data_IF_039997674629
#
_entry.id   IF_039997674629
#
_cell.length_a   1.000
_cell.length_b   1.000
_cell.length_c   1.000
_cell.angle_alpha   90.00
_cell.angle_beta   90.00
_cell.angle_gamma   90.00
#
_symmetry.space_group_name_H-M   'P 1'
#
loop_
_entity.id
_entity.type
_entity.pdbx_description
1 polymer ?
#
# COMPACT_ATOMS: atom_id res chain seq x y z
N UNK A 1 32.21 13.52 26.50
CA UNK A 1 30.73 13.54 27.08
C UNK A 1 30.48 14.84 26.46
N UNK A 2 29.43 13.92 25.35
CA UNK A 2 28.17 14.62 24.43
C UNK A 2 29.09 14.59 22.78
N UNK A 3 27.93 13.89 21.82
CA UNK A 3 27.60 14.08 21.04
C UNK A 3 28.13 12.79 19.73
N UNK A 4 27.29 12.60 18.89
CA UNK A 4 26.06 13.18 18.01
C UNK A 4 24.92 12.60 18.26
N UNK A 5 23.33 13.14 17.87
CA UNK A 5 22.96 12.83 17.82
C UNK A 5 22.50 11.91 16.71
N UNK A 6 22.44 10.56 16.28
CA UNK A 6 22.88 9.76 15.49
C UNK A 6 21.42 9.96 14.63
N UNK A 7 21.63 10.97 13.53
CA UNK A 7 20.67 11.45 12.75
C UNK A 7 19.64 10.19 12.77
N UNK A 8 18.71 10.60 12.46
CA UNK A 8 17.63 9.84 12.06
C UNK A 8 17.27 9.57 11.11
N UNK A 9 18.03 9.10 10.24
CA UNK A 9 17.77 9.01 7.94
C UNK A 9 16.59 7.81 8.28
N UNK A 10 15.56 8.52 8.20
CA UNK A 10 13.97 7.62 7.71
C UNK A 10 14.52 7.32 6.31
N UNK A 11 14.81 5.73 6.08
CA UNK A 11 14.86 5.38 4.83
C UNK A 11 13.56 4.97 4.12
N UNK A 12 12.87 5.20 2.75
CA UNK A 12 11.61 4.30 2.40
C UNK A 12 11.89 3.36 2.15
N UNK A 13 11.22 2.32 2.74
CA UNK A 13 10.90 0.97 2.48
C UNK A 13 10.38 0.58 1.12
N UNK A 14 9.24 1.54 0.69
CA UNK A 14 8.73 1.40 0.31
C UNK A 14 8.67 1.48 -1.43
N UNK A 15 9.39 1.09 -2.31
CA UNK A 15 9.34 1.82 -3.80
C UNK A 15 7.62 1.79 -3.96
N UNK A 16 7.57 2.84 -4.28
CA UNK A 16 6.26 4.13 -3.81
C UNK A 16 5.16 2.58 -4.28
N UNK A 17 4.16 2.83 -3.29
CA UNK A 17 2.78 2.04 -3.61
C UNK A 17 2.73 2.18 -5.34
N UNK A 18 2.39 1.40 -6.37
CA UNK A 18 1.56 1.40 -7.25
C UNK A 18 0.36 1.25 -7.22
N UNK A 19 0.28 2.87 -6.79
CA UNK A 19 -1.38 3.67 -6.78
C UNK A 19 -1.18 5.10 -6.84
N UNK A 20 0.14 5.53 -6.49
CA UNK A 20 -0.17 7.05 -7.22
C UNK A 20 -0.29 7.10 -8.54
N UNK A 21 1.07 6.53 -9.11
CA UNK A 21 0.97 6.84 -10.59
C UNK A 21 0.19 5.98 -11.58
N UNK A 22 -0.03 4.64 -11.38
CA UNK A 22 -1.00 3.89 -11.50
C UNK A 22 -2.07 3.78 -11.39
N UNK A 23 -2.57 4.44 -10.41
CA UNK A 23 -3.92 5.10 -10.24
C UNK A 23 -4.18 6.23 -10.43
N UNK A 24 -2.99 7.55 -11.15
CA UNK A 24 -3.36 8.30 -11.72
C UNK A 24 -2.97 8.53 -13.05
N UNK A 25 -3.05 7.28 -13.80
CA UNK A 25 -2.64 6.64 -15.37
C UNK A 25 -4.15 5.77 -15.34
N UNK A 26 -4.60 5.23 -14.30
CA UNK A 26 -5.86 4.27 -14.86
C UNK A 26 -7.04 4.66 -14.63
N UNK A 27 -6.86 5.47 -13.72
CA UNK A 27 -8.52 6.37 -13.19
C UNK A 27 -8.84 7.45 -13.71
N UNK A 28 -8.11 8.13 -14.89
CA UNK A 28 -8.55 9.27 -15.65
C UNK A 28 -10.33 9.31 -16.35
N UNK A 29 -10.54 8.12 -16.92
CA UNK A 29 -11.63 7.81 -17.21
C UNK A 29 -12.44 7.60 -16.28
N UNK A 30 -12.28 7.29 -14.99
CA UNK A 30 -13.36 7.14 -14.01
C UNK A 30 -13.60 8.42 -13.40
N UNK A 31 -12.45 9.23 -13.08
CA UNK A 31 -12.38 10.81 -12.57
C UNK A 31 -13.53 11.23 -13.87
N UNK A 32 -13.44 10.83 -15.11
CA UNK A 32 -13.78 12.08 -16.03
C UNK A 32 -15.42 11.38 -16.09
N UNK A 33 -15.56 10.51 -15.99
CA UNK A 33 -17.13 9.90 -16.21
C UNK A 33 -17.52 10.56 -14.60
N UNK A 34 -17.12 10.28 -13.75
CA UNK A 34 -17.81 10.80 -12.65
C UNK A 34 -17.86 12.42 -12.41
N UNK A 35 -17.08 13.06 -13.22
CA UNK A 35 -16.96 14.31 -13.15
C UNK A 35 -18.56 14.85 -14.60
N UNK A 36 -18.04 13.96 -15.55
CA UNK A 36 -19.38 14.64 -16.64
C UNK A 36 -20.83 14.42 -15.93
N UNK A 37 -20.77 12.95 -15.07
CA UNK A 37 -21.65 13.09 -14.50
C UNK A 37 -22.43 13.79 -13.51
N UNK A 38 -21.48 14.58 -12.32
CA UNK A 38 -21.96 15.57 -11.74
C UNK A 38 -22.30 16.89 -12.41
N UNK A 39 -21.51 17.00 -13.58
CA UNK A 39 -21.54 18.02 -14.75
C UNK A 39 -22.86 17.98 -15.31
N UNK A 40 -23.18 17.13 -15.77
CA UNK A 40 -24.59 16.84 -16.34
C UNK A 40 -25.90 16.86 -15.32
N UNK A 41 -25.85 16.55 -13.68
CA UNK A 41 -26.59 16.68 -12.63
C UNK A 41 -26.59 18.21 -12.68
N UNK A 42 -25.46 19.18 -12.78
CA UNK A 42 -25.64 20.28 -12.22
C UNK A 42 -25.96 21.59 -13.25
N UNK A 43 -25.52 20.87 -14.75
CA UNK A 43 -26.44 21.55 -15.86
C UNK A 43 -27.44 22.27 -15.77
N UNK A 44 -28.61 21.76 -15.53
CA UNK A 44 -29.85 22.81 -14.99
C UNK A 44 -29.22 23.91 -14.41
N UNK A 45 -28.83 23.70 -13.31
CA UNK A 45 -28.35 25.01 -12.48
C UNK A 45 -27.74 25.61 -13.06
N UNK A 46 -26.96 25.67 -13.57
CA UNK A 46 -25.90 26.66 -14.37
C UNK A 46 -26.79 27.31 -15.23
N UNK A 47 -27.62 26.67 -16.32
CA UNK A 47 -28.30 26.90 -17.00
C UNK A 47 -29.95 28.31 -16.34
N UNK A 48 -30.23 27.68 -15.40
CA UNK A 48 -30.94 29.18 -14.54
C UNK A 48 -30.05 30.55 -14.15
N UNK A 49 -28.65 30.03 -13.72
CA UNK A 49 -28.22 30.98 -13.11
C UNK A 49 -27.45 32.40 -14.18
N UNK A 50 -26.78 31.43 -15.70
CA UNK A 50 -26.12 31.95 -16.49
C UNK A 50 -26.57 31.80 -17.92
N UNK A 51 -26.24 33.22 -18.23
CA UNK A 51 -27.48 33.88 -19.80
C UNK A 51 -26.37 33.88 -20.95
N UNK A 52 -26.86 33.46 -22.15
CA UNK A 52 -26.16 33.39 -23.31
C UNK A 52 -24.66 32.87 -23.33
N UNK A 53 -23.82 32.94 -23.71
CA UNK A 53 -22.30 32.50 -24.37
C UNK A 53 -21.73 32.20 -23.17
N UNK A 54 -21.48 33.02 -22.47
CA UNK A 54 -21.10 32.79 -21.14
C UNK A 54 -21.55 31.22 -20.20
N UNK A 55 -22.41 30.33 -20.87
CA UNK A 55 -23.17 29.47 -20.31
C UNK A 55 -21.82 28.75 -20.74
N UNK A 56 -21.50 28.53 -21.58
CA UNK A 56 -20.84 26.78 -21.88
C UNK A 56 -18.82 27.36 -21.01
N UNK A 57 -18.64 28.48 -21.10
CA UNK A 57 -17.50 29.28 -19.83
C UNK A 57 -17.72 28.57 -18.91
N UNK A 58 -18.96 28.97 -18.32
CA UNK A 58 -19.29 28.63 -16.66
C UNK A 58 -19.37 26.83 -16.74
N UNK A 59 -20.06 26.45 -18.07
CA UNK A 59 -20.07 24.81 -17.55
C UNK A 59 -18.54 23.84 -17.55
N UNK A 60 -17.86 24.60 -18.33
CA UNK A 60 -16.32 24.03 -18.44
C UNK A 60 -15.71 24.50 -17.28
N UNK A 61 -15.70 25.65 -16.46
CA UNK A 61 -15.38 26.18 -15.67
C UNK A 61 -15.59 24.93 -14.43
N UNK A 62 -17.19 25.04 -14.59
CA UNK A 62 -17.28 24.16 -13.35
C UNK A 62 -16.54 22.98 -13.46
N UNK A 63 -16.95 22.07 -14.55
CA UNK A 63 -16.52 21.05 -14.91
C UNK A 63 -14.90 20.63 -14.90
N UNK A 64 -13.84 21.53 -14.66
CA UNK A 64 -12.45 21.40 -14.44
C UNK A 64 -12.38 21.51 -13.40
N UNK A 65 -13.49 22.51 -12.35
CA UNK A 65 -13.05 22.81 -10.83
C UNK A 65 -13.61 21.32 -9.97
N UNK A 66 -14.84 20.38 -10.84
CA UNK A 66 -15.00 19.19 -10.25
C UNK A 66 -13.93 18.20 -10.08
N UNK A 67 -13.48 18.05 -11.47
CA UNK A 67 -12.52 17.37 -11.61
C UNK A 67 -11.49 17.18 -10.82
N UNK A 68 -10.89 18.61 -10.45
CA UNK A 68 -9.65 18.71 -10.13
C UNK A 68 -9.83 18.62 -8.41
N UNK A 69 -11.34 18.86 -7.97
CA UNK A 69 -11.35 18.51 -6.83
C UNK A 69 -11.33 17.19 -5.93
N UNK A 70 -12.06 15.99 -7.22
CA UNK A 70 -12.38 14.70 -7.19
C UNK A 70 -11.13 14.08 -7.52
N UNK A 71 -10.33 14.53 -8.41
CA UNK A 71 -8.88 14.43 -8.14
C UNK A 71 -8.18 14.05 -6.98
N UNK A 72 -7.57 15.23 -6.37
CA UNK A 72 -7.59 15.63 -5.42
C UNK A 72 -7.97 15.22 -3.78
N UNK A 73 -9.20 14.74 -3.98
CA UNK A 73 -9.81 13.93 -2.66
C UNK A 73 -9.47 12.61 -2.80
N UNK A 74 -9.34 11.94 -4.23
CA UNK A 74 -9.11 10.70 -4.29
C UNK A 74 -7.40 10.68 -3.89
N UNK A 75 -6.58 11.62 -4.05
CA UNK A 75 -4.61 11.50 -3.94
C UNK A 75 -4.90 11.55 -2.24
N UNK A 76 -5.66 12.27 -1.89
CA UNK A 76 -5.33 12.79 -0.13
C UNK A 76 -5.93 11.37 0.72
N UNK A 77 -6.96 10.60 0.10
CA UNK A 77 -7.58 9.69 0.44
C UNK A 77 -7.02 8.12 0.43
N UNK A 78 -5.92 8.30 -0.21
CA UNK A 78 -4.93 6.96 -1.12
C UNK A 78 -3.78 7.42 -0.18
N UNK A 79 -3.27 8.59 0.00
CA UNK A 79 -2.38 9.22 0.93
C UNK A 79 -2.46 8.85 2.60
N UNK A 80 -3.71 8.96 2.83
CA UNK A 80 -3.85 8.83 4.36
C UNK A 80 -4.52 7.33 4.52
N UNK A 81 -4.78 6.39 3.36
CA UNK A 81 -5.12 4.77 3.77
C UNK A 81 -4.27 4.03 3.36
N UNK A 82 -3.11 4.43 2.37
CA UNK A 82 -2.19 3.60 2.05
C UNK A 82 -0.58 4.25 2.28
N UNK A 83 -0.60 4.89 3.89
CA UNK A 83 1.07 5.95 3.70
C UNK A 83 2.30 4.72 3.30
N UNK A 84 3.49 5.89 3.02
CA UNK A 84 4.68 5.72 2.75
C UNK A 84 5.17 4.63 4.06
N UNK A 85 5.92 3.84 3.78
CA UNK A 85 6.65 3.01 4.97
C UNK A 85 7.93 3.44 4.66
N UNK A 86 8.43 4.12 6.65
CA UNK A 86 9.60 4.24 6.71
C UNK A 86 10.12 3.81 7.72
N UNK A 87 11.49 3.56 7.59
CA UNK A 87 12.17 2.90 8.47
C UNK A 87 13.69 3.79 8.73
N UNK A 88 13.64 3.49 10.21
CA UNK A 88 14.97 4.94 10.67
C UNK A 88 15.74 3.48 11.35
N UNK A 89 16.72 3.15 10.52
CA UNK A 89 17.37 1.24 10.83
C UNK A 89 18.64 1.59 12.19
N UNK A 90 18.99 2.54 12.23
CA UNK A 90 19.99 3.00 13.29
C UNK A 90 18.81 2.98 14.53
N UNK A 91 18.04 3.65 14.61
CA UNK A 91 16.84 3.53 15.84
C UNK A 91 15.92 2.38 16.08
N UNK A 92 15.92 1.15 15.04
CA UNK A 92 15.49 0.47 14.90
C UNK A 92 14.03 0.56 15.06
N UNK A 93 13.05 1.36 14.33
CA UNK A 93 12.35 1.93 14.33
C UNK A 93 11.32 1.84 12.92
N UNK A 94 10.12 1.94 12.89
CA UNK A 94 9.38 1.57 11.94
C UNK A 94 8.10 2.77 11.88
N UNK A 95 7.80 3.55 10.34
CA UNK A 95 6.66 4.57 10.46
C UNK A 95 6.06 4.52 9.34
N UNK A 96 4.49 3.94 9.93
CA UNK A 96 3.62 3.94 8.65
C UNK A 96 2.71 5.39 9.03
N UNK A 97 2.51 6.34 8.15
CA UNK A 97 1.04 7.72 8.22
C UNK A 97 1.80 8.44 9.47
N UNK A 98 1.16 8.35 11.11
CA UNK A 98 1.29 8.79 11.90
C UNK A 98 1.24 7.86 13.04
N UNK A 99 1.50 6.55 12.27
CA UNK A 99 2.31 5.59 13.89
C UNK A 99 3.80 5.14 13.63
N UNK A 100 4.54 4.98 14.24
CA UNK A 100 5.59 4.31 14.89
C UNK A 100 5.64 3.52 15.71
N UNK A 101 6.16 2.29 15.26
CA UNK A 101 6.85 1.17 16.46
C UNK A 101 8.08 0.71 15.97
N UNK A 102 8.74 -0.43 17.28
CA UNK A 102 10.02 -0.45 17.01
C UNK A 102 9.73 -1.84 15.95
N UNK A 103 11.08 -2.28 15.33
CA UNK A 103 11.07 -3.19 14.85
C UNK A 103 10.30 -4.92 15.51
N UNK A 104 11.04 -4.51 16.63
CA UNK A 104 10.42 -5.64 17.83
C UNK A 104 9.37 -6.14 18.14
N UNK A 105 8.49 -4.81 18.19
CA UNK A 105 6.75 -5.01 18.07
C UNK A 105 5.89 -5.36 16.74
N UNK A 106 6.48 -5.62 15.81
CA UNK A 106 6.62 -6.59 14.43
C UNK A 106 6.56 -8.02 14.82
N UNK A 107 5.05 -8.15 14.80
CA UNK A 107 4.90 -9.46 15.32
C UNK A 107 3.93 -10.42 14.24
N UNK A 108 3.47 -9.37 13.03
CA UNK A 108 2.83 -10.30 12.03
C UNK A 108 3.13 -9.90 10.84
N UNK A 109 3.46 -11.12 9.83
CA UNK A 109 3.66 -10.57 8.04
C UNK A 109 2.62 -11.36 7.87
N UNK A 110 2.06 -10.83 6.74
CA UNK A 110 0.92 -11.19 5.41
C UNK A 110 1.64 -11.04 4.14
N UNK A 111 1.47 -12.12 3.52
CA UNK A 111 1.75 -11.90 1.73
C UNK A 111 0.42 -11.47 1.30
N UNK A 112 0.21 -10.51 1.30
CA UNK A 112 -1.07 -9.67 0.10
C UNK A 112 -0.84 -10.15 -1.67
N UNK A 113 -1.87 -10.50 -2.18
CA UNK A 113 -1.79 -11.04 -3.67
C UNK A 113 -2.70 -10.38 -4.40
N UNK A 114 -2.47 -9.99 -5.03
CA UNK A 114 -3.40 -9.10 -6.33
C UNK A 114 -2.72 -10.08 -7.67
N UNK A 115 -3.89 -10.65 -8.33
CA UNK A 115 -3.59 -11.54 -9.90
C UNK A 115 -4.82 -11.08 -10.74
N UNK A 116 -4.30 -11.25 -11.73
CA UNK A 116 -5.40 -11.03 -12.87
C UNK A 116 -4.47 -12.13 -13.92
N UNK A 117 -5.61 -12.91 -15.00
CA UNK A 117 -4.87 -13.73 -15.89
C UNK A 117 -3.39 -13.82 -16.39
N UNK A 118 -2.92 -12.69 -16.76
CA UNK A 118 -1.69 -12.56 -17.09
C UNK A 118 -0.27 -11.36 -16.17
N UNK A 119 -0.94 -10.95 -15.03
CA UNK A 119 -0.13 -10.46 -14.34
C UNK A 119 -0.35 -10.29 -12.62
N UNK A 120 0.87 -10.77 -11.57
CA UNK A 120 0.97 -10.77 -10.17
C UNK A 120 1.40 -9.61 -9.37
N UNK A 121 0.54 -8.85 -8.67
CA UNK A 121 0.99 -7.84 -7.62
C UNK A 121 1.51 -8.36 -6.50
N UNK A 122 2.72 -8.18 -5.87
CA UNK A 122 2.87 -8.92 -4.65
C UNK A 122 3.10 -8.00 -3.65
N UNK A 123 2.61 -8.00 -2.47
CA UNK A 123 2.44 -7.00 -1.27
C UNK A 123 2.80 -8.05 -0.29
N UNK A 124 4.00 -7.56 0.66
CA UNK A 124 4.39 -7.55 2.09
C UNK A 124 3.72 -6.93 3.15
N UNK A 125 2.99 -7.27 4.15
CA UNK A 125 1.77 -6.64 5.26
C UNK A 125 2.92 -6.57 6.23
N UNK A 126 3.63 -5.65 6.86
CA UNK A 126 3.77 -6.01 8.59
C UNK A 126 3.02 -5.49 9.33
N UNK A 127 2.82 -5.94 10.57
CA UNK A 127 2.36 -5.26 11.68
C UNK A 127 2.61 -5.86 13.18
N UNK A 128 1.51 -4.86 13.52
CA UNK A 128 1.68 -5.06 14.96
C UNK A 128 1.07 -6.23 16.19
N UNK A 129 0.21 -6.41 14.98
CA UNK A 129 -0.95 -8.09 15.75
C UNK A 129 -2.20 -7.02 16.11
N UNK A 130 -2.19 -6.01 16.55
CA UNK A 130 -3.35 -5.21 16.83
C UNK A 130 -4.04 -4.77 16.30
N UNK A 131 -5.59 -4.78 16.49
CA UNK A 131 -6.09 -4.27 15.40
C UNK A 131 -5.97 -2.65 14.84
N UNK A 132 -5.88 -1.95 16.12
CA UNK A 132 -5.21 -0.73 15.14
C UNK A 132 -4.23 -0.34 15.73
N UNK A 133 -3.37 -1.47 15.30
CA UNK A 133 -1.78 -1.32 15.73
C UNK A 133 -1.42 -0.47 14.00
N UNK A 134 0.12 -0.60 14.37
CA UNK A 134 0.82 -0.45 12.73
C UNK A 134 0.64 -1.18 11.64
N UNK A 135 0.35 -1.10 11.01
CA UNK A 135 0.47 -1.23 9.68
C UNK A 135 1.44 -0.89 8.63
N UNK A 136 2.40 -1.72 8.14
CA UNK A 136 2.85 -1.49 6.75
C UNK A 136 2.79 -2.13 5.74
N UNK A 137 2.62 -1.78 4.69
CA UNK A 137 2.14 -2.15 3.23
C UNK A 137 3.38 -2.20 2.46
N UNK A 138 4.53 -3.66 2.42
CA UNK A 138 5.66 -2.98 0.72
C UNK A 138 5.42 -3.55 -0.60
N UNK A 139 6.05 -3.48 -1.20
CA UNK A 139 5.62 -3.81 -2.36
C UNK A 139 6.86 -4.56 -2.80
N UNK A 140 6.35 -5.89 -2.99
CA UNK A 140 7.38 -7.13 -3.34
C UNK A 140 7.95 -6.86 -5.12
N UNK A 141 6.40 -6.92 -5.68
CA UNK A 141 6.52 -7.22 -7.07
C UNK A 141 5.55 -6.27 -7.77
N UNK A 142 5.43 -5.38 -9.01
CA UNK A 142 4.98 -4.79 -9.30
C UNK A 142 3.52 -5.32 -10.41
N UNK A 143 2.89 -4.29 -11.18
CA UNK A 143 2.00 -5.71 -11.82
C UNK A 143 3.08 -5.51 -13.65
N UNK A 144 3.94 -4.83 -13.77
CA UNK A 144 4.47 -5.08 -14.86
C UNK A 144 5.93 -6.16 -14.29
N UNK A 145 5.94 -7.21 -13.34
CA UNK A 145 6.80 -8.55 -12.69
C UNK A 145 8.01 -7.05 -12.32
N UNK A 146 7.99 -6.17 -12.25
CA UNK A 146 9.48 -5.49 -11.49
C UNK A 146 9.72 -5.66 -9.98
N UNK A 147 10.51 -6.16 -9.38
CA UNK A 147 10.91 -6.49 -8.01
C UNK A 147 10.89 -5.24 -7.70
N UNK A 148 10.96 -5.32 -6.05
CA UNK A 148 11.16 -4.51 -5.06
C UNK A 148 12.76 -3.84 -5.36
N UNK A 149 12.85 -2.84 -5.39
CA UNK A 149 14.26 -2.08 -5.48
C UNK A 149 15.42 -2.07 -4.26
N UNK A 150 16.18 -2.94 -4.94
CA UNK A 150 17.66 -3.68 -4.28
C UNK A 150 17.84 -2.92 -2.98
N UNK A 151 18.34 -1.87 -3.23
CA UNK A 151 18.58 -1.16 -1.82
C UNK A 151 16.96 -1.39 -0.68
N UNK A 152 16.41 -0.85 -1.24
CA UNK A 152 14.77 -1.51 -0.41
C UNK A 152 14.31 -2.44 0.21
N UNK A 153 14.78 -3.52 -0.57
CA UNK A 153 15.17 -5.04 -0.27
C UNK A 153 16.05 -5.48 0.74
N UNK A 154 17.41 -4.78 0.98
CA UNK A 154 18.13 -4.88 2.10
C UNK A 154 17.36 -4.19 3.63
N UNK A 155 17.17 -3.01 3.50
CA UNK A 155 16.61 -2.35 4.31
C UNK A 155 15.41 -3.31 4.90
N UNK A 156 14.30 -3.79 3.73
CA UNK A 156 13.68 -4.40 4.29
C UNK A 156 13.22 -6.00 5.05
N UNK A 157 14.73 -6.64 4.37
CA UNK A 157 15.16 -7.68 4.99
C UNK A 157 15.99 -7.42 6.85
N UNK A 158 16.66 -6.00 6.83
CA UNK A 158 16.98 -5.80 8.01
C UNK A 158 16.15 -5.54 9.40
N UNK A 159 14.92 -4.67 9.11
CA UNK A 159 13.31 -4.61 9.30
C UNK A 159 12.71 -6.26 10.31
N UNK A 160 12.43 -7.00 8.72
CA UNK A 160 12.33 -8.10 9.51
C UNK A 160 13.26 -9.19 10.15
N UNK A 161 14.25 -9.23 9.98
CA UNK A 161 15.19 -9.52 10.53
C UNK A 161 15.50 -9.19 12.05
N UNK A 162 15.22 -8.31 11.86
CA UNK A 162 15.10 -7.63 13.61
C UNK A 162 14.02 -7.61 13.91
N UNK A 163 12.70 -8.29 13.66
CA UNK A 163 11.34 -8.35 14.15
C UNK A 163 11.07 -9.68 15.27
N UNK A 164 9.50 -9.27 15.68
CA UNK A 164 9.32 -10.68 16.33
C UNK A 164 7.87 -11.47 15.78
N UNK A 165 8.29 -11.40 14.43
CA UNK A 165 7.90 -11.97 13.26
C UNK A 165 7.38 -13.47 13.57
N UNK A 166 5.89 -14.04 13.81
CA UNK A 166 6.07 -15.31 14.44
C UNK A 166 4.13 -15.76 13.18
N UNK A 167 4.34 -17.16 13.11
CA UNK A 167 2.97 -17.47 12.38
C UNK A 167 1.80 -17.30 13.39
N UNK A 168 0.98 -17.16 13.48
CA UNK A 168 -0.43 -16.81 14.63
C UNK A 168 -0.66 -18.77 14.56
N UNK A 169 -0.97 -18.96 16.42
CA UNK A 169 -1.44 -19.82 17.07
C UNK A 169 -2.80 -19.95 16.89
N UNK A 170 -3.70 -20.77 16.92
CA UNK A 170 -4.81 -21.86 17.43
C UNK A 170 -4.80 -22.30 18.15
N UNK A 171 -6.03 -21.67 19.26
CA UNK A 171 -6.03 -22.92 19.88
C UNK A 171 -6.86 -24.17 19.76
N UNK A 172 -7.25 -24.34 18.41
CA UNK A 172 -7.69 -25.58 17.84
C UNK A 172 -6.55 -26.43 17.18
N UNK A 173 -5.55 -25.74 16.76
CA UNK A 173 -4.70 -26.28 16.48
C UNK A 173 -3.00 -25.50 17.06
N UNK A 174 -3.15 -26.15 18.39
CA UNK A 174 -1.81 -25.76 19.39
C UNK A 174 -0.33 -26.64 18.64
N UNK A 175 -0.50 -27.27 17.63
CA UNK A 175 0.91 -27.55 16.91
C UNK A 175 1.51 -27.12 15.65
N UNK A 176 0.47 -25.88 15.64
CA UNK A 176 0.62 -25.23 14.38
C UNK A 176 0.26 -25.77 13.09
N UNK A 177 0.52 -27.03 12.72
CA UNK A 177 0.42 -27.90 11.47
C UNK A 177 -0.52 -27.85 10.37
N UNK A 178 -1.50 -26.91 10.95
CA UNK A 178 -2.78 -26.02 9.79
C UNK A 178 -2.71 -24.68 10.23
N UNK A 179 -1.16 -24.13 10.37
CA UNK A 179 -1.64 -22.88 10.50
C UNK A 179 -1.49 -21.88 9.33
N UNK A 180 -0.84 -22.29 8.16
CA UNK A 180 -1.71 -21.94 6.99
C UNK A 180 -2.71 -21.98 6.30
N UNK A 181 -3.63 -23.16 6.92
CA UNK A 181 -4.81 -23.14 6.42
C UNK A 181 -5.78 -22.24 7.11
N UNK A 182 -5.19 -22.13 8.53
CA UNK A 182 -5.82 -21.09 9.44
C UNK A 182 -5.71 -19.77 9.22
N UNK A 183 -4.75 -19.42 8.87
CA UNK A 183 -4.13 -18.26 8.51
C UNK A 183 -3.59 -17.93 6.91
N UNK A 184 -3.88 -17.83 5.97
CA UNK A 184 -3.86 -18.41 4.60
C UNK A 184 -2.75 -17.29 3.73
N UNK A 185 -3.13 -16.27 4.85
CA UNK A 185 -2.09 -14.88 3.96
C UNK A 185 -0.88 -14.78 4.57
N UNK A 186 -0.98 -15.22 6.08
CA UNK A 186 0.52 -15.16 6.91
C UNK A 186 1.53 -16.06 6.68
N UNK A 187 2.31 -15.34 6.87
CA UNK A 187 3.95 -16.18 6.54
C UNK A 187 5.06 -16.25 7.75
N UNK A 188 5.70 -17.34 7.91
CA UNK A 188 6.73 -16.95 9.03
C UNK A 188 7.68 -15.99 8.62
N UNK A 189 8.46 -15.65 9.78
CA UNK A 189 9.63 -14.78 9.74
C UNK A 189 10.81 -15.06 7.96
N UNK A 190 11.29 -16.60 8.20
CA UNK A 190 11.81 -17.09 7.14
C UNK A 190 11.38 -16.37 6.25
N UNK A 191 10.36 -16.85 5.83
CA UNK A 191 9.23 -17.27 4.66
C UNK A 191 9.49 -15.61 3.87
N UNK A 192 9.19 -14.82 4.72
CA UNK A 192 8.97 -13.01 4.52
C UNK A 192 10.46 -13.00 4.42
N UNK A 193 11.86 -13.58 4.74
CA UNK A 193 12.92 -13.03 4.45
C UNK A 193 13.15 -13.55 3.33
N UNK A 194 12.55 -14.86 2.65
CA UNK A 194 12.86 -15.20 1.39
C UNK A 194 11.72 -14.52 0.39
N UNK A 195 10.85 -14.33 0.37
CA UNK A 195 9.68 -13.21 -0.29
C UNK A 195 10.76 -12.38 -0.83
N UNK A 196 11.63 -11.37 0.57
CA UNK A 196 11.77 -10.27 0.17
C UNK A 196 13.43 -10.04 -0.84
N UNK A 197 14.29 -11.15 -0.82
CA UNK A 197 15.23 -12.13 -1.17
C UNK A 197 14.90 -12.09 -2.65
N UNK A 198 13.92 -13.07 -3.06
CA UNK A 198 13.44 -13.54 -4.45
C UNK A 198 11.89 -13.55 -4.32
N UNK A 199 11.51 -11.95 -4.76
CA UNK A 199 10.00 -12.10 -4.59
C UNK A 199 9.63 -13.34 -6.17
N UNK A 200 8.79 -14.10 -5.93
CA UNK A 200 8.06 -15.29 -6.88
C UNK A 200 7.64 -14.56 -8.01
N UNK A 201 7.51 -14.95 -9.13
CA UNK A 201 6.89 -14.95 -10.41
C UNK A 201 5.51 -15.41 -10.85
N UNK A 202 5.13 -14.20 -11.74
CA UNK A 202 3.62 -15.01 -12.06
C UNK A 202 3.19 -16.29 -11.82
N UNK A 203 4.32 -17.25 -12.70
CA UNK A 203 4.34 -19.03 -12.96
C UNK A 203 4.32 -19.30 -11.68
N UNK A 204 5.71 -18.94 -10.66
CA UNK A 204 5.79 -19.65 -9.24
C UNK A 204 4.78 -19.97 -8.86
N UNK A 205 5.15 -20.64 -7.82
CA UNK A 205 4.37 -21.36 -6.49
C UNK A 205 4.57 -19.84 -5.38
N UNK A 206 3.34 -19.99 -4.74
CA UNK A 206 3.53 -19.04 -3.44
C UNK A 206 3.76 -19.78 -2.35
N UNK A 207 4.06 -19.36 -1.29
CA UNK A 207 4.28 -19.81 0.10
C UNK A 207 3.16 -20.34 1.06
N UNK A 208 1.77 -19.43 0.14
CA UNK A 208 0.57 -19.25 0.66
C UNK A 208 -0.43 -20.12 -0.06
N UNK A 209 -1.55 -20.64 0.35
CA UNK A 209 -2.40 -21.72 -0.55
C UNK A 209 -2.88 -21.04 -1.77
N UNK A 210 -3.19 -21.26 -2.68
CA UNK A 210 -4.08 -20.64 -3.86
C UNK A 210 -5.31 -19.94 -2.91
N UNK A 211 -5.47 -18.82 -3.18
CA UNK A 211 -6.56 -17.72 -2.71
C UNK A 211 -7.79 -18.59 -3.74
N UNK A 212 -9.15 -18.70 -2.66
CA UNK A 212 -10.16 -18.98 -3.59
C UNK A 212 -11.00 -17.30 -4.32
#
# INVERSE_FOLDING_TARGET
MVSPEARTEWVQLTGQPPGLQSLIVGIPGAWLIGALVILHLARPVIFLWVAGPWRWLATIATAVVLFTLIAAATVLYLRVRYPSALADLAGHRIRAGGKTADFSDLTTARLLVSASKTRRLLYLELSTGQPRGLRVLVMLRDRQGRPIDPAAAVHLGEVIGSSRIAMPDSPDDPSGRFAHYNFPNNVSKEEALALVADPPRFTDALPIPPGK
#
